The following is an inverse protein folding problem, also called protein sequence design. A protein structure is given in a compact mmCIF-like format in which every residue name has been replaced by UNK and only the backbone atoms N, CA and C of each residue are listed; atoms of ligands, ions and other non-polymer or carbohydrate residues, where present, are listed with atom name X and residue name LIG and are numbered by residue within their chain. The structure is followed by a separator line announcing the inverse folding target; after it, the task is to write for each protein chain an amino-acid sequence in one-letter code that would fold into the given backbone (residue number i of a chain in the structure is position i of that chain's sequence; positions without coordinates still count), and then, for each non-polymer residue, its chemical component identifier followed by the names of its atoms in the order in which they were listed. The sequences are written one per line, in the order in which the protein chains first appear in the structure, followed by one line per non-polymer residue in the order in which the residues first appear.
data_IF_612504535763
#
_entry.id   IF_612504535763
#
_cell.length_a   1.000
_cell.length_b   1.000
_cell.length_c   1.000
_cell.angle_alpha   90.00
_cell.angle_beta   90.00
_cell.angle_gamma   90.00
#
_symmetry.space_group_name_H-M   'P 1'
#
loop_
_entity.id
_entity.type
_entity.pdbx_description
1 polymer ?
#
# COMPACT_ATOMS: atom_id res chain seq x y z
N UNK A 1 -11.25 5.71 -46.06
CA UNK A 1 -10.72 4.34 -44.99
C UNK A 1 -10.59 5.37 -43.74
N UNK A 2 -11.63 5.32 -42.88
CA UNK A 2 -10.74 6.25 -41.30
C UNK A 2 -10.03 5.12 -40.97
N UNK A 3 -8.85 5.79 -41.04
CA UNK A 3 -7.98 5.14 -39.81
C UNK A 3 -8.23 5.41 -38.60
N UNK A 4 -9.65 5.02 -37.62
CA UNK A 4 -9.50 5.24 -36.00
C UNK A 4 -8.06 4.53 -35.62
N UNK A 5 -7.19 5.28 -35.26
CA UNK A 5 -5.83 5.40 -34.71
C UNK A 5 -6.87 5.26 -33.26
N UNK A 6 -6.47 3.63 -33.05
CA UNK A 6 -6.94 3.59 -31.20
C UNK A 6 -5.76 4.31 -30.31
N UNK A 7 -6.27 5.44 -30.42
CA UNK A 7 -5.73 6.32 -29.03
C UNK A 7 -5.45 5.16 -27.88
N UNK A 8 -4.65 4.16 -27.73
CA UNK A 8 -4.62 3.70 -26.40
C UNK A 8 -5.02 4.53 -25.44
N UNK A 9 -5.97 4.32 -25.13
CA UNK A 9 -6.70 5.28 -23.55
C UNK A 9 -5.51 5.05 -22.57
N UNK A 10 -4.81 6.47 -22.67
CA UNK A 10 -3.65 6.94 -21.93
C UNK A 10 -4.10 6.62 -20.55
N UNK A 11 -3.66 6.09 -19.29
CA UNK A 11 -3.73 6.04 -18.01
C UNK A 11 -4.08 6.91 -17.13
N UNK A 12 -4.84 7.82 -16.73
CA UNK A 12 -5.20 9.01 -16.16
C UNK A 12 -4.41 8.95 -14.77
N UNK A 13 -3.13 10.36 -15.34
CA UNK A 13 -2.16 10.54 -14.15
C UNK A 13 -2.62 9.88 -12.49
N UNK A 14 -3.48 10.12 -12.31
CA UNK A 14 -3.97 9.53 -10.68
C UNK A 14 -3.53 7.91 -10.75
N UNK A 15 -3.86 7.55 -11.78
CA UNK A 15 -3.59 5.69 -12.10
C UNK A 15 -2.57 5.51 -11.58
N UNK A 16 -1.93 6.00 -12.32
CA UNK A 16 -0.01 5.70 -12.61
C UNK A 16 0.36 6.19 -11.29
N UNK A 17 0.04 7.31 -10.73
CA UNK A 17 0.94 7.80 -9.65
C UNK A 17 0.02 6.63 -8.19
N UNK A 18 -0.75 6.66 -7.99
CA UNK A 18 -1.44 4.67 -7.30
C UNK A 18 -0.48 3.87 -7.45
N UNK A 19 -0.53 3.53 -8.58
CA UNK A 19 0.51 2.31 -8.64
C UNK A 19 1.52 2.57 -8.60
N UNK A 20 2.59 3.82 -8.51
CA UNK A 20 3.67 3.69 -8.15
C UNK A 20 3.73 3.82 -6.91
N UNK A 21 2.80 4.31 -6.27
CA UNK A 21 2.62 4.13 -4.77
C UNK A 21 2.68 3.53 -4.00
N UNK A 22 1.72 2.18 -4.55
CA UNK A 22 1.86 0.77 -3.91
C UNK A 22 2.86 0.20 -4.52
N UNK A 23 3.40 0.33 -5.97
CA UNK A 23 4.73 -0.42 -5.59
C UNK A 23 5.98 0.16 -4.90
N UNK A 24 6.18 1.43 -4.99
CA UNK A 24 6.88 1.84 -4.01
C UNK A 24 7.11 1.45 -2.75
N UNK A 25 5.85 1.70 -2.10
CA UNK A 25 5.39 0.60 -0.36
C UNK A 25 5.27 -0.80 -0.59
N UNK A 26 5.31 -1.83 -1.84
CA UNK A 26 5.84 -2.69 -1.73
C UNK A 26 7.11 -3.21 -2.09
N UNK A 27 7.78 -2.18 -2.54
CA UNK A 27 9.10 -2.71 -2.91
C UNK A 27 10.11 -2.05 -1.43
N UNK A 28 9.63 -1.53 -0.61
CA UNK A 28 10.17 -0.97 0.50
C UNK A 28 10.20 -2.29 1.85
N UNK A 29 8.45 -2.91 1.79
CA UNK A 29 7.86 -3.58 2.91
C UNK A 29 8.66 -5.09 2.27
N UNK A 30 8.95 -5.39 1.31
CA UNK A 30 9.67 -7.11 1.00
C UNK A 30 11.32 -6.53 0.80
N UNK A 31 11.86 -4.98 0.72
CA UNK A 31 13.53 -4.97 1.11
C UNK A 31 13.85 -5.21 2.29
N UNK A 32 12.46 -4.36 3.52
CA UNK A 32 12.60 -5.18 5.09
C UNK A 32 12.97 -6.64 5.31
N UNK A 33 12.13 -7.38 4.19
CA UNK A 33 11.84 -9.18 4.66
C UNK A 33 13.04 -9.37 4.08
N UNK A 34 13.92 -8.76 3.00
CA UNK A 34 15.33 -9.54 1.91
C UNK A 34 16.35 -9.38 3.22
N UNK A 35 16.11 -7.58 3.93
CA UNK A 35 17.61 -7.47 5.12
C UNK A 35 17.41 -8.55 6.14
N UNK A 36 16.32 -9.07 6.40
CA UNK A 36 15.77 -9.74 7.49
C UNK A 36 16.30 -11.01 7.61
N UNK A 37 16.27 -11.49 6.05
CA UNK A 37 16.68 -12.67 5.94
C UNK A 37 18.09 -13.12 5.89
N UNK A 38 18.70 -11.40 4.91
CA UNK A 38 20.28 -11.66 4.99
C UNK A 38 21.30 -11.78 5.99
N UNK A 39 20.31 -11.45 7.69
CA UNK A 39 20.80 -11.05 8.72
C UNK A 39 21.49 -9.72 9.04
N UNK A 40 21.09 -8.60 8.37
CA UNK A 40 21.54 -7.42 8.38
C UNK A 40 20.34 -6.65 8.87
N UNK A 41 19.45 -6.72 9.46
CA UNK A 41 18.66 -6.21 10.33
C UNK A 41 18.25 -7.18 11.42
N UNK A 42 17.56 -6.41 12.47
CA UNK A 42 17.35 -6.85 14.07
C UNK A 42 15.90 -7.13 14.14
N UNK A 43 15.27 -7.04 13.54
CA UNK A 43 13.54 -6.57 13.52
C UNK A 43 12.50 -8.12 14.30
N UNK A 44 11.70 -7.72 14.99
CA UNK A 44 10.71 -8.64 15.73
C UNK A 44 10.61 -9.36 14.95
N UNK A 45 10.45 -10.99 14.65
CA UNK A 45 10.22 -12.25 13.68
C UNK A 45 8.13 -11.10 13.08
N UNK A 46 7.79 -11.13 14.05
CA UNK A 46 6.07 -10.71 13.52
C UNK A 46 5.90 -9.49 12.81
N UNK A 47 6.88 -8.33 13.08
CA UNK A 47 7.48 -7.34 12.20
C UNK A 47 7.61 -7.55 10.91
N UNK A 48 8.61 -8.52 10.54
CA UNK A 48 9.25 -9.12 9.24
C UNK A 48 7.99 -10.03 8.45
N UNK A 49 6.87 -10.85 9.05
CA UNK A 49 6.11 -11.09 8.80
C UNK A 49 5.07 -9.81 8.67
N UNK A 50 4.75 -9.20 9.13
CA UNK A 50 4.04 -7.82 8.82
C UNK A 50 4.02 -7.09 7.50
N UNK A 51 5.33 -6.87 7.08
CA UNK A 51 6.19 -6.61 6.20
C UNK A 51 6.08 -7.17 5.22
N UNK A 52 6.45 -8.69 4.82
CA UNK A 52 6.27 -9.97 4.10
C UNK A 52 4.26 -9.80 3.26
N UNK A 53 3.67 -9.65 4.48
CA UNK A 53 2.30 -9.40 3.99
C UNK A 53 1.95 -8.33 3.46
N UNK A 54 2.02 -7.38 3.71
CA UNK A 54 1.92 -5.53 2.94
C UNK A 54 2.75 -5.80 2.38
N UNK A 55 3.85 -6.02 1.77
CA UNK A 55 4.57 -6.07 0.26
C UNK A 55 3.52 -6.91 -0.80
N UNK A 56 3.20 -8.38 -0.25
CA UNK A 56 2.55 -8.69 -1.36
C UNK A 56 0.83 -8.06 -1.24
N UNK A 57 0.48 -7.44 -0.38
CA UNK A 57 -1.00 -6.70 -1.08
C UNK A 57 -0.77 -5.86 -1.51
N UNK A 58 0.44 -4.91 -1.38
CA UNK A 58 0.72 -3.69 -1.92
C UNK A 58 1.44 -4.01 -3.68
N UNK A 59 1.99 -5.03 -3.44
CA UNK A 59 2.11 -5.59 -4.83
C UNK A 59 1.28 -5.99 -5.78
N UNK A 60 0.25 -6.69 -4.67
CA UNK A 60 -1.45 -7.18 -6.02
C UNK A 60 -2.11 -6.05 -6.45
N UNK A 61 -1.92 -4.82 -4.97
CA UNK A 61 -2.68 -3.62 -5.26
C UNK A 61 -1.82 -2.78 -6.61
N UNK A 62 -0.67 -2.76 -6.52
CA UNK A 62 0.12 -1.74 -7.78
C UNK A 62 -0.63 -2.39 -9.11
N UNK A 63 -0.79 -3.95 -9.12
CA UNK A 63 -0.94 -4.65 -10.03
C UNK A 63 -2.31 -4.33 -11.28
N UNK A 64 -3.31 -4.56 -9.53
CA UNK A 64 -4.78 -4.44 -10.00
C UNK A 64 -5.00 -2.49 -10.19
N UNK A 65 -4.09 -2.13 -10.28
CA UNK A 65 -4.57 -0.46 -9.97
C UNK A 65 -4.01 -0.18 -11.41
N UNK A 66 -2.73 -0.96 -11.86
CA UNK A 66 -2.06 -1.17 -13.06
C UNK A 66 -2.83 -1.30 -14.23
N UNK A 67 -3.50 -2.83 -13.96
CA UNK A 67 -4.71 -3.40 -14.75
C UNK A 67 -6.41 -2.84 -15.15
N UNK A 68 -6.01 -1.31 -13.97
CA UNK A 68 -7.83 -0.85 -13.99
C UNK A 68 -8.51 -2.21 -13.88
N UNK A 69 -8.10 -3.43 -12.52
CA UNK A 69 -9.39 -4.38 -12.27
C UNK A 69 -9.99 -3.73 -10.94
N UNK A 70 -11.18 -4.26 -10.85
CA UNK A 70 -12.38 -4.22 -9.96
C UNK A 70 -11.81 -4.48 -8.24
N UNK A 71 -10.93 -5.26 -8.69
CA UNK A 71 -10.12 -6.02 -7.14
C UNK A 71 -9.28 -4.32 -6.75
N UNK A 72 -8.69 -3.67 -7.34
CA UNK A 72 -7.86 -2.81 -6.83
C UNK A 72 -8.47 -1.80 -5.95
N UNK A 73 -9.97 -1.57 -5.80
CA UNK A 73 -10.61 -1.08 -4.64
C UNK A 73 -10.47 -1.68 -3.23
N UNK A 74 -10.88 -2.76 -3.20
CA UNK A 74 -10.92 -3.82 -2.13
C UNK A 74 -9.19 -3.97 -2.00
N UNK A 75 -8.14 -4.37 -2.79
CA UNK A 75 -6.68 -4.37 -2.14
C UNK A 75 -6.36 -2.70 -1.43
N UNK A 76 -6.27 -1.93 -2.36
CA UNK A 76 -6.15 -0.46 -2.10
C UNK A 76 -6.85 -0.12 -0.44
N UNK A 77 -8.16 -0.88 -0.37
CA UNK A 77 -8.76 -0.64 1.50
C UNK A 77 -7.56 -1.59 1.88
N UNK A 78 -7.89 -2.79 1.43
CA UNK A 78 -7.11 -3.61 2.53
C UNK A 78 -5.70 -3.60 3.29
N UNK A 79 -5.19 -2.60 2.02
CA UNK A 79 -3.35 -2.05 2.61
C UNK A 79 -3.55 -0.90 3.39
N UNK A 80 -4.79 -0.59 3.23
CA UNK A 80 -5.05 0.85 4.43
C UNK A 80 -4.99 0.42 5.63
N UNK A 81 -5.99 -0.52 5.55
CA UNK A 81 -6.17 -0.98 6.91
C UNK A 81 -5.15 -1.92 7.77
N UNK A 82 -4.69 -2.29 6.42
CA UNK A 82 -3.30 -3.54 7.04
C UNK A 82 -2.24 -2.24 7.77
N UNK A 83 -1.97 -1.49 7.28
CA UNK A 83 -0.83 -0.86 7.22
C UNK A 83 -0.96 -0.13 8.75
N UNK A 84 -2.25 0.89 8.97
CA UNK A 84 -2.82 0.96 9.65
C UNK A 84 -2.81 0.57 10.95
N UNK A 85 -3.10 -1.21 11.16
CA UNK A 85 -3.17 -1.98 12.28
C UNK A 85 -1.60 -2.21 12.67
N UNK A 86 -0.85 -2.28 11.49
CA UNK A 86 0.51 -2.21 11.92
C UNK A 86 1.03 -1.06 12.82
N UNK A 87 0.69 0.09 11.76
CA UNK A 87 1.19 1.13 12.76
C UNK A 87 0.31 1.60 14.20
N UNK A 88 -0.43 0.90 14.54
CA UNK A 88 -1.16 1.09 15.48
C UNK A 88 -0.71 0.15 17.02
N UNK A 89 -0.08 -0.88 15.96
CA UNK A 89 0.23 -1.50 17.02
C UNK A 89 1.88 -2.10 17.73
N UNK A 90 2.78 -0.62 16.48
CA UNK A 90 4.11 -0.20 16.75
C UNK A 90 4.34 0.15 18.55
N UNK A 91 3.46 1.26 18.97
CA UNK A 91 3.60 1.18 20.30
C UNK A 91 3.72 0.51 21.13
N UNK A 92 2.82 -0.72 21.48
CA UNK A 92 2.76 -1.84 21.88
C UNK A 92 4.13 -2.62 21.68
N UNK A 93 4.29 -3.19 20.66
CA UNK A 93 5.21 -4.28 19.90
C UNK A 93 6.96 -3.35 20.68
N UNK A 94 7.16 -2.42 20.10
CA UNK A 94 8.29 -1.60 19.91
C UNK A 94 8.34 -0.97 21.61
N UNK A 95 7.41 -1.00 22.50
CA UNK A 95 7.51 -0.23 24.00
C UNK A 95 7.37 1.08 23.96
N UNK A 96 7.00 1.91 22.89
CA UNK A 96 7.09 3.53 22.52
C UNK A 96 6.66 4.07 23.89
N UNK A 97 7.64 5.57 24.51
CA UNK A 97 6.78 6.26 25.57
C UNK A 97 5.19 7.01 25.03
N UNK A 98 4.55 6.81 26.33
CA UNK A 98 3.52 8.03 25.79
C UNK A 98 3.67 9.20 24.89
N UNK A 99 5.14 9.84 24.89
CA UNK A 99 4.72 11.04 24.23
C UNK A 99 5.38 10.68 22.64
N UNK A 100 5.71 9.32 22.59
CA UNK A 100 6.24 8.90 20.84
C UNK A 100 4.59 8.35 20.54
N UNK A 101 3.59 7.89 21.10
CA UNK A 101 2.57 7.75 20.41
C UNK A 101 1.72 8.39 19.64
N UNK A 102 1.64 9.50 19.96
CA UNK A 102 0.93 10.47 19.15
C UNK A 102 1.36 10.39 17.78
N UNK A 103 2.53 10.57 17.48
CA UNK A 103 3.33 10.94 16.06
C UNK A 103 2.84 9.22 15.15
N UNK A 104 2.32 7.96 15.99
CA UNK A 104 2.16 6.81 15.37
C UNK A 104 0.89 6.92 15.31
N UNK A 105 -0.13 7.44 16.05
CA UNK A 105 -1.10 7.60 15.50
C UNK A 105 -1.93 8.29 14.51
N UNK A 106 -0.86 9.23 14.18
CA UNK A 106 -1.67 10.45 13.02
C UNK A 106 -1.05 9.89 12.06
N UNK A 107 -0.29 8.42 12.13
CA UNK A 107 0.29 8.46 10.90
C UNK A 107 -0.46 7.05 10.29
N UNK A 108 -0.80 6.45 11.19
CA UNK A 108 -2.42 5.87 10.87
C UNK A 108 -3.03 5.91 10.65
N UNK A 109 -3.76 7.19 10.86
CA UNK A 109 -4.33 8.26 11.03
C UNK A 109 -4.56 8.99 9.16
N UNK A 110 -3.39 8.96 8.90
CA UNK A 110 -3.15 9.53 7.56
C UNK A 110 -2.98 8.59 7.02
N UNK A 111 -2.47 7.19 6.83
CA UNK A 111 -2.65 6.12 6.16
C UNK A 111 -3.92 5.52 5.79
N UNK A 112 -4.40 5.31 6.63
CA UNK A 112 -6.04 4.90 6.52
C UNK A 112 -7.37 6.08 5.66
N UNK A 113 -6.87 7.50 5.90
CA UNK A 113 -7.54 8.26 5.00
C UNK A 113 -7.00 8.29 3.22
N UNK A 114 -5.17 7.88 3.40
CA UNK A 114 -5.08 7.70 1.64
C UNK A 114 -5.60 6.50 1.53
N UNK A 115 -5.13 5.50 1.97
CA UNK A 115 -6.47 4.20 1.66
C UNK A 115 -7.75 4.34 1.29
N UNK A 116 -8.78 5.12 1.83
CA UNK A 116 -9.83 5.35 1.61
C UNK A 116 -10.24 6.58 0.34
N UNK A 117 -9.11 7.43 0.16
CA UNK A 117 -9.15 8.08 -0.81
C UNK A 117 -9.27 7.52 -1.82
N UNK A 118 -7.75 6.32 -2.02
CA UNK A 118 -7.65 5.95 -3.19
C UNK A 118 -8.71 4.35 -3.30
N UNK A 119 -9.25 4.09 -2.79
CA UNK A 119 -10.54 3.24 -2.63
C UNK A 119 -11.73 3.84 -3.70
N UNK A 120 -11.97 5.10 -2.75
CA UNK A 120 -12.97 5.87 -3.54
C UNK A 120 -12.78 6.15 -4.69
N UNK A 121 -11.63 6.81 -4.95
CA UNK A 121 -11.45 7.59 -6.48
C UNK A 121 -11.61 6.26 -7.15
N UNK A 122 -10.92 4.76 -6.95
CA UNK A 122 -10.74 3.51 -7.65
C UNK A 122 -12.11 3.33 -8.29
N UNK A 123 -12.79 3.10 -7.02
CA UNK A 123 -14.11 2.95 -7.43
C UNK A 123 -15.12 3.80 -8.43
N UNK A 124 -14.75 4.98 -8.15
CA UNK A 124 -15.72 5.89 -8.85
C UNK A 124 -14.83 5.71 -10.57
N UNK A 125 -13.55 5.36 -10.78
CA UNK A 125 -12.76 5.38 -11.83
C UNK A 125 -12.22 3.98 -12.88
N UNK A 126 -12.86 2.87 -11.86
CA UNK A 126 -12.55 1.73 -12.43
C UNK A 126 -13.84 1.06 -12.82
N UNK A 127 -13.91 0.84 -14.08
CA UNK A 127 -15.02 -0.07 -15.18
C UNK A 127 -15.45 -1.27 -13.98
N UNK A 128 -16.64 -1.25 -14.20
CA UNK A 128 -17.23 -2.48 -13.04
C UNK A 128 -16.83 -3.88 -13.94
#
# INVERSE_FOLDING_TARGET
MIVRTAHAARRPLAVVLLAALFATVAVSDLWQVGMFLAGRNSEVPGLVLAHAVLGLVGAAAATAVWRRSSWSVWLAALWGVLTAALLASLPSVLGLAAEERGGVWVGAAAVLLVGAFAAWYLRRHTPA
#
